data_IF_371988677108
#
_entry.id   IF_371988677108
#
_cell.length_a   1.000
_cell.length_b   1.000
_cell.length_c   1.000
_cell.angle_alpha   90.00
_cell.angle_beta   90.00
_cell.angle_gamma   90.00
#
_symmetry.space_group_name_H-M   'P 1'
#
loop_
_entity.id
_entity.type
_entity.pdbx_description
1 polymer ?
#
# COMPACT_ATOMS: atom_id res chain seq x y z
N UNK A 1 -7.76 4.03 -17.60
CA UNK A 1 -8.73 4.31 -18.76
C UNK A 1 -8.43 2.56 -18.89
N UNK A 2 -9.52 1.78 -17.85
CA UNK A 2 -9.92 0.36 -18.59
C UNK A 2 -10.29 0.06 -19.79
N UNK A 3 -9.39 -0.47 -20.53
CA UNK A 3 -9.67 -1.03 -21.99
C UNK A 3 -10.59 -1.47 -22.34
N UNK A 4 -10.92 -2.26 -21.33
CA UNK A 4 -12.05 -4.04 -21.16
C UNK A 4 -13.09 -3.30 -21.31
N UNK A 5 -13.63 -1.94 -20.44
CA UNK A 5 -15.51 -1.53 -20.61
C UNK A 5 -15.11 -1.07 -22.04
N UNK A 6 -14.33 0.12 -22.34
CA UNK A 6 -14.68 0.61 -23.65
C UNK A 6 -14.92 -0.26 -24.70
N UNK A 7 -14.29 -1.78 -24.95
CA UNK A 7 -14.15 -2.11 -25.98
C UNK A 7 -15.87 -3.33 -25.66
N UNK A 8 -16.15 -3.13 -24.75
CA UNK A 8 -17.40 -3.90 -24.32
C UNK A 8 -18.27 -2.99 -25.06
N UNK A 9 -18.35 -1.71 -24.31
CA UNK A 9 -19.64 -0.66 -24.88
C UNK A 9 -19.34 -0.47 -26.58
N UNK A 10 -18.10 -0.07 -27.01
CA UNK A 10 -18.12 0.07 -28.61
C UNK A 10 -18.78 -1.38 -29.64
N UNK A 11 -18.63 -2.58 -28.97
CA UNK A 11 -19.32 -3.41 -29.79
C UNK A 11 -21.29 -3.77 -30.14
N UNK A 12 -21.37 -2.79 -29.54
CA UNK A 12 -22.76 -2.54 -30.29
C UNK A 12 -24.06 -2.25 -29.48
N UNK A 13 -24.98 -1.46 -29.55
CA UNK A 13 -26.05 -1.17 -28.50
C UNK A 13 -26.17 -1.32 -27.07
N UNK A 14 -25.68 -0.50 -26.02
CA UNK A 14 -25.29 -0.72 -25.09
C UNK A 14 -26.49 -1.19 -24.39
N UNK A 15 -26.50 -2.31 -23.81
CA UNK A 15 -27.28 -2.42 -22.63
C UNK A 15 -26.16 -2.92 -21.46
N UNK A 16 -25.65 -3.03 -20.42
CA UNK A 16 -25.45 -3.60 -19.20
C UNK A 16 -26.44 -4.20 -18.59
N UNK A 17 -26.67 -5.62 -18.66
CA UNK A 17 -27.36 -6.22 -17.95
C UNK A 17 -26.96 -7.05 -16.97
N UNK A 18 -27.10 -6.63 -15.64
CA UNK A 18 -26.45 -7.51 -14.43
C UNK A 18 -28.20 -8.16 -13.59
N UNK A 19 -27.50 -9.09 -13.40
CA UNK A 19 -28.18 -10.24 -12.65
C UNK A 19 -28.74 -9.73 -10.98
N UNK A 20 -29.12 -10.04 -10.28
CA UNK A 20 -29.26 -9.67 -9.02
C UNK A 20 -27.98 -10.17 -8.42
N UNK A 21 -27.42 -11.45 -8.57
CA UNK A 21 -26.24 -12.11 -8.20
C UNK A 21 -25.33 -11.14 -8.49
N UNK A 22 -24.82 -10.64 -9.54
CA UNK A 22 -23.70 -9.76 -10.35
C UNK A 22 -23.65 -8.79 -9.10
N UNK A 23 -25.36 -7.93 -9.22
CA UNK A 23 -25.28 -6.55 -8.50
C UNK A 23 -24.65 -7.01 -6.76
N UNK A 24 -25.36 -7.71 -6.43
CA UNK A 24 -24.41 -8.23 -4.76
C UNK A 24 -23.27 -8.14 -4.92
N UNK A 25 -22.51 -9.01 -5.78
CA UNK A 25 -21.15 -9.47 -5.72
C UNK A 25 -20.52 -8.23 -6.24
N UNK A 26 -20.96 -6.99 -7.13
CA UNK A 26 -20.15 -5.91 -7.56
C UNK A 26 -20.33 -5.53 -5.94
N UNK A 27 -21.47 -5.27 -5.17
CA UNK A 27 -21.56 -4.51 -3.92
C UNK A 27 -20.91 -5.19 -2.84
N UNK A 28 -20.01 -6.09 -3.04
CA UNK A 28 -19.03 -7.11 -2.50
C UNK A 28 -17.90 -6.60 -2.55
N UNK A 29 -17.48 -6.83 -3.90
CA UNK A 29 -16.11 -6.19 -4.37
C UNK A 29 -15.87 -4.77 -3.81
N UNK A 30 -17.02 -3.77 -3.66
CA UNK A 30 -16.61 -2.47 -3.57
C UNK A 30 -16.50 -2.58 -1.85
N UNK A 31 -16.54 -3.25 -1.01
CA UNK A 31 -16.24 -3.39 0.26
C UNK A 31 -15.28 -3.75 0.79
N UNK A 32 -14.02 -4.47 -0.17
CA UNK A 32 -12.83 -4.74 -0.14
C UNK A 32 -12.58 -6.43 -0.24
N UNK A 33 -13.38 -7.17 -0.07
CA UNK A 33 -13.63 -8.88 0.36
C UNK A 33 -12.83 -9.31 -0.20
N UNK A 34 -11.71 -10.15 -0.25
CA UNK A 34 -10.63 -10.85 -0.82
C UNK A 34 -11.40 -12.09 -1.81
N UNK A 35 -12.21 -12.76 -1.19
CA UNK A 35 -13.12 -13.88 -1.70
C UNK A 35 -14.73 -13.07 -1.86
N UNK A 36 -14.21 -13.13 -3.35
CA UNK A 36 -15.57 -13.41 -4.48
C UNK A 36 -15.95 -14.58 -4.73
N UNK A 37 -17.16 -15.20 -4.10
CA UNK A 37 -17.42 -17.00 -4.84
C UNK A 37 -18.08 -16.87 -6.01
N UNK A 38 -17.45 -17.17 -7.49
CA UNK A 38 -18.26 -17.87 -8.05
C UNK A 38 -18.55 -17.14 -9.46
N UNK A 39 -18.72 -15.61 -9.20
CA UNK A 39 -19.30 -14.83 -10.78
C UNK A 39 -18.29 -13.70 -11.26
N UNK A 40 -17.15 -13.61 -10.63
CA UNK A 40 -16.16 -12.89 -10.11
C UNK A 40 -15.88 -12.50 -12.14
N UNK A 41 -16.00 -13.51 -13.08
CA UNK A 41 -15.65 -13.86 -14.26
C UNK A 41 -16.22 -12.62 -15.31
N UNK A 42 -17.70 -12.93 -15.14
CA UNK A 42 -18.45 -12.40 -15.65
C UNK A 42 -18.18 -10.77 -15.17
N UNK A 43 -18.18 -10.22 -14.27
CA UNK A 43 -18.03 -8.49 -14.19
C UNK A 43 -16.81 -8.23 -14.61
N UNK A 44 -15.42 -8.97 -14.44
CA UNK A 44 -14.10 -8.74 -15.28
C UNK A 44 -14.15 -8.84 -16.33
N UNK A 45 -15.02 -9.81 -16.98
CA UNK A 45 -15.49 -9.59 -18.66
C UNK A 45 -16.11 -8.28 -19.26
N UNK A 46 -17.30 -7.44 -18.44
CA UNK A 46 -17.76 -6.43 -18.38
C UNK A 46 -17.02 -5.28 -18.00
N UNK A 47 -15.21 -5.57 -17.53
CA UNK A 47 -14.75 -4.01 -17.26
C UNK A 47 -15.36 -3.66 -15.74
N UNK A 48 -16.20 -4.48 -15.02
CA UNK A 48 -16.53 -3.89 -14.01
C UNK A 48 -15.37 -3.54 -12.09
N UNK A 49 -15.13 -5.42 -12.42
CA UNK A 49 -14.33 -5.36 -11.32
C UNK A 49 -12.93 -5.60 -11.76
N UNK A 50 -11.46 -5.59 -11.39
CA UNK A 50 -10.22 -5.86 -11.76
C UNK A 50 -9.44 -7.02 -10.62
N UNK A 51 -8.64 -7.79 -10.99
CA UNK A 51 -7.64 -8.26 -10.42
C UNK A 51 -6.75 -7.43 -9.45
N UNK A 52 -6.47 -6.94 -8.79
CA UNK A 52 -5.17 -6.62 -8.13
C UNK A 52 -4.42 -7.66 -7.31
N UNK A 53 -2.72 -7.28 -7.28
CA UNK A 53 -2.32 -7.95 -6.37
C UNK A 53 -2.26 -7.83 -4.53
N UNK A 54 -2.74 -8.70 -4.21
CA UNK A 54 -3.39 -7.80 -2.68
C UNK A 54 -2.20 -7.58 -1.72
N UNK A 55 -2.01 -6.77 -1.07
CA UNK A 55 -0.66 -6.35 -0.70
C UNK A 55 -0.43 -7.61 0.38
N UNK A 56 0.78 -7.80 0.74
CA UNK A 56 1.16 -8.74 1.48
C UNK A 56 1.01 -7.78 3.20
N UNK A 57 -0.52 -8.59 3.76
CA UNK A 57 -0.49 -8.03 5.68
C UNK A 57 0.47 -8.44 6.29
N UNK A 58 0.49 -7.81 7.12
CA UNK A 58 1.74 -8.17 8.07
C UNK A 58 1.16 -9.17 9.17
N UNK A 59 0.06 -9.69 9.06
CA UNK A 59 -0.82 -10.69 10.28
C UNK A 59 -0.75 -12.37 9.88
N UNK A 60 0.06 -12.65 11.17
CA UNK A 60 0.76 -14.18 11.10
C UNK A 60 -0.34 -14.82 11.00
N UNK A 61 -1.82 -14.89 11.28
CA UNK A 61 -2.98 -15.40 11.50
C UNK A 61 -3.56 -16.03 9.89
N UNK A 62 -3.46 -15.71 9.14
CA UNK A 62 -4.32 -16.35 7.64
C UNK A 62 -3.14 -17.18 6.62
N UNK A 63 -3.59 -18.34 6.65
CA UNK A 63 -2.83 -19.56 6.14
C UNK A 63 -2.47 -18.83 4.58
N UNK A 64 -1.08 -19.06 3.97
CA UNK A 64 -0.55 -18.96 3.10
C UNK A 64 -1.04 -19.09 1.95
N UNK A 65 -2.36 -18.74 1.32
CA UNK A 65 -2.88 -19.16 0.13
C UNK A 65 -2.42 -18.35 -0.95
N UNK A 66 -1.05 -18.79 -1.65
CA UNK A 66 -0.18 -19.00 -2.97
C UNK A 66 -1.07 -17.96 -4.16
N UNK A 67 -2.33 -17.18 -3.65
CA UNK A 67 -2.95 -16.70 -4.88
C UNK A 67 -3.65 -15.34 -4.06
N UNK A 68 -3.38 -14.35 -3.36
CA UNK A 68 -3.58 -13.42 -2.80
C UNK A 68 -4.10 -12.36 -3.91
N UNK A 69 -5.40 -12.48 -4.68
CA UNK A 69 -5.67 -11.61 -5.51
C UNK A 69 -6.82 -11.12 -4.56
N UNK A 70 -6.98 -9.38 -5.05
CA UNK A 70 -8.02 -9.36 -4.42
C UNK A 70 -9.16 -8.63 -5.67
N UNK A 71 -10.00 -8.25 -5.76
CA UNK A 71 -10.62 -7.87 -6.38
C UNK A 71 -11.47 -6.23 -6.41
N UNK A 72 -10.90 -5.20 -7.17
CA UNK A 72 -11.53 -3.65 -6.71
C UNK A 72 -12.54 -3.52 -7.75
N UNK A 73 -13.22 -2.98 -7.71
CA UNK A 73 -13.81 -1.99 -8.73
C UNK A 73 -13.31 -1.26 -9.53
N UNK A 74 -13.44 -1.06 -10.53
CA UNK A 74 -13.03 -0.37 -11.71
C UNK A 74 -13.75 0.86 -11.86
N UNK A 75 -13.31 2.27 -12.32
CA UNK A 75 -14.05 3.13 -12.69
C UNK A 75 -15.41 3.66 -12.98
N UNK A 76 -15.89 2.41 -14.16
CA UNK A 76 -17.07 1.85 -14.51
C UNK A 76 -17.83 0.96 -13.90
N UNK A 77 -17.25 0.19 -13.10
CA UNK A 77 -17.63 -0.43 -11.61
C UNK A 77 -18.48 0.46 -10.17
N UNK A 78 -17.53 1.41 -9.95
CA UNK A 78 -17.63 2.21 -8.86
C UNK A 78 -19.79 3.04 -9.71
N UNK A 79 -19.43 3.54 -11.02
CA UNK A 79 -20.49 4.44 -11.52
C UNK A 79 -21.65 3.42 -12.15
N UNK A 80 -21.70 2.10 -11.91
CA UNK A 80 -22.90 1.48 -11.86
C UNK A 80 -23.32 0.94 -11.06
N UNK A 81 -22.52 0.62 -9.74
CA UNK A 81 -23.19 0.61 -8.02
C UNK A 81 -23.82 1.97 -7.95
N UNK A 82 -23.25 3.16 -8.24
CA UNK A 82 -23.87 4.41 -7.98
C UNK A 82 -24.99 4.48 -8.63
N UNK A 83 -25.21 4.13 -9.45
CA UNK A 83 -26.41 4.14 -10.16
C UNK A 83 -27.41 3.16 -9.80
N UNK A 84 -27.05 1.50 -9.17
CA UNK A 84 -27.94 0.86 -8.86
C UNK A 84 -28.42 0.71 -7.38
N UNK A 85 -27.43 2.51 -6.65
CA UNK A 85 -27.49 2.22 -5.39
C UNK A 85 -28.97 3.63 -5.51
N UNK A 86 -28.95 4.17 -6.68
CA UNK A 86 -29.51 5.53 -6.57
C UNK A 86 -31.35 4.72 -7.41
N UNK A 87 -30.93 3.82 -7.74
CA UNK A 87 -32.32 3.45 -8.15
C UNK A 87 -32.89 2.29 -7.21
N UNK A 88 -31.85 1.95 -6.39
CA UNK A 88 -32.87 1.04 -4.86
C UNK A 88 -32.62 -0.40 -5.34
N UNK A 89 -31.92 -0.94 -6.11
CA UNK A 89 -31.26 -2.06 -6.88
C UNK A 89 -30.18 -2.77 -5.66
N UNK A 90 -29.81 -1.97 -5.14
CA UNK A 90 -28.36 -1.93 -4.30
C UNK A 90 -28.34 -1.64 -2.43
N UNK A 91 -27.84 -2.07 -1.91
CA UNK A 91 -27.82 -1.77 -0.42
C UNK A 91 -26.65 -1.03 -0.26
N UNK A 92 -25.61 -0.79 -1.05
CA UNK A 92 -24.36 -0.24 -1.05
C UNK A 92 -24.34 1.31 -1.09
N UNK A 93 -23.66 1.95 -0.05
CA UNK A 93 -24.12 3.04 0.21
C UNK A 93 -24.09 4.39 -0.69
N UNK A 94 -24.13 5.38 -0.71
CA UNK A 94 -24.05 6.32 -2.05
C UNK A 94 -22.73 6.42 -2.23
N UNK A 95 -21.80 6.43 -1.24
CA UNK A 95 -20.78 7.40 -1.42
C UNK A 95 -19.43 5.60 -0.95
N UNK A 96 -19.27 5.04 -2.35
CA UNK A 96 -18.43 4.19 -2.26
C UNK A 96 -16.80 4.67 -2.47
N UNK A 97 -17.06 5.88 -3.67
CA UNK A 97 -15.88 6.03 -4.28
C UNK A 97 -14.98 6.63 -3.14
N UNK A 98 -16.16 7.59 -2.21
CA UNK A 98 -15.47 8.73 -1.65
C UNK A 98 -14.47 7.78 -0.26
N UNK A 99 -15.12 6.32 0.34
CA UNK A 99 -14.90 5.78 0.93
C UNK A 99 -13.44 5.11 0.52
N UNK A 100 -13.12 4.71 -0.53
CA UNK A 100 -12.02 4.35 -0.88
C UNK A 100 -11.23 4.79 -1.28
N UNK A 101 -11.49 6.53 -1.62
CA UNK A 101 -10.65 7.43 -1.69
C UNK A 101 -9.79 7.55 -0.21
N UNK A 102 -10.64 7.91 0.69
CA UNK A 102 -10.50 8.09 2.27
C UNK A 102 -9.46 6.85 2.79
N UNK A 103 -9.46 5.26 2.31
CA UNK A 103 -8.86 4.42 2.41
C UNK A 103 -7.56 4.42 2.19
N UNK A 104 -7.44 4.81 0.86
CA UNK A 104 -6.38 5.09 0.41
C UNK A 104 -5.46 6.19 0.85
N UNK A 105 -6.36 7.12 1.20
CA UNK A 105 -5.14 8.55 1.46
C UNK A 105 -4.27 7.99 3.26
N UNK A 106 -5.30 7.35 4.38
CA UNK A 106 -5.47 6.76 5.44
C UNK A 106 -4.03 5.44 4.78
N UNK A 107 -4.05 4.85 4.29
CA UNK A 107 -2.78 3.66 3.63
C UNK A 107 -1.34 4.80 2.82
N UNK A 108 -1.62 5.54 2.52
CA UNK A 108 -0.45 6.67 2.03
C UNK A 108 0.26 6.89 3.01
N UNK A 109 -0.54 7.65 3.79
CA UNK A 109 0.11 8.62 5.06
C UNK A 109 0.59 7.29 5.94
N UNK A 110 0.38 6.04 6.27
CA UNK A 110 0.82 5.02 7.10
C UNK A 110 2.02 4.75 6.18
N UNK A 111 2.11 4.52 4.81
CA UNK A 111 3.13 4.44 4.03
C UNK A 111 4.09 5.49 3.57
N UNK A 112 3.71 6.78 4.00
CA UNK A 112 4.65 8.01 4.41
C UNK A 112 5.28 8.08 5.36
N UNK A 113 4.34 7.74 6.69
CA UNK A 113 5.14 7.54 8.54
C UNK A 113 6.39 6.71 8.20
N UNK A 114 5.87 5.14 7.48
CA UNK A 114 6.96 4.34 7.74
C UNK A 114 8.47 4.64 6.49
N UNK A 115 7.93 5.38 6.02
CA UNK A 115 9.55 5.87 4.58
C UNK A 115 10.34 7.13 5.04
N UNK A 116 9.38 7.54 6.35
CA UNK A 116 9.96 9.27 7.21
C UNK A 116 10.38 8.18 8.09
N UNK A 117 10.00 7.41 9.07
CA UNK A 117 10.72 6.89 9.89
C UNK A 117 12.09 6.22 9.30
N UNK A 118 12.07 4.83 8.26
CA UNK A 118 13.23 4.27 7.82
C UNK A 118 13.97 5.88 7.12
N UNK A 119 14.04 6.54 6.84
CA UNK A 119 14.78 7.70 6.66
C UNK A 119 16.05 8.32 7.07
N UNK A 120 15.01 8.41 8.54
CA UNK A 120 15.27 9.15 9.98
C UNK A 120 16.77 8.39 10.76
N UNK A 121 16.22 6.57 10.26
CA UNK A 121 16.87 5.59 11.01
C UNK A 121 18.77 5.76 9.58
N UNK A 122 18.49 5.72 8.18
CA UNK A 122 19.27 5.38 7.70
C UNK A 122 20.23 6.97 8.15
N UNK A 123 19.60 7.90 8.20
CA UNK A 123 20.34 9.27 8.19
C UNK A 123 21.46 9.19 9.40
N UNK A 124 20.71 8.25 10.59
CA UNK A 124 21.03 8.26 11.75
C UNK A 124 22.39 7.26 11.75
N UNK A 125 22.08 6.26 10.98
CA UNK A 125 23.12 5.23 10.89
C UNK A 125 24.48 5.74 10.18
N UNK A 126 24.56 6.65 8.95
CA UNK A 126 25.29 7.43 8.58
C UNK A 126 25.80 8.20 8.82
N UNK A 127 25.47 8.90 10.15
CA UNK A 127 25.76 9.92 10.71
C UNK A 127 26.81 9.25 11.75
N UNK A 128 26.29 8.03 12.24
CA UNK A 128 27.31 7.39 13.24
C UNK A 128 28.40 6.81 12.64
N UNK A 129 28.40 6.46 11.07
CA UNK A 129 28.89 5.74 10.51
C UNK A 129 30.45 6.62 9.84
N UNK A 130 29.65 8.12 9.61
CA UNK A 130 30.90 9.27 9.38
C UNK A 130 31.90 9.92 10.88
N UNK A 131 31.08 9.60 11.70
CA UNK A 131 31.82 9.71 12.82
C UNK A 131 32.52 8.53 13.59
N UNK A 132 32.21 7.23 13.34
CA UNK A 132 33.26 6.28 13.84
C UNK A 132 34.27 6.19 12.39
N UNK A 133 34.42 7.03 11.26
CA UNK A 133 35.38 6.63 10.50
C UNK A 133 36.12 7.83 10.49
N UNK A 134 35.14 8.94 11.22
CA UNK A 134 36.70 10.24 11.76
C UNK A 134 36.89 10.04 13.04
N UNK A 135 36.48 8.67 13.90
CA UNK A 135 37.32 8.09 14.94
C UNK A 135 38.23 7.20 14.52
N UNK A 136 38.47 6.46 13.82
CA UNK A 136 39.30 5.50 12.77
C UNK A 136 40.37 6.87 12.45
N UNK A 137 40.27 7.84 12.08
CA UNK A 137 41.03 8.45 11.11
C UNK A 137 41.66 8.88 12.40
N UNK A 138 41.37 9.45 13.87
CA UNK A 138 42.35 10.21 14.59
C UNK A 138 43.48 9.26 15.18
N UNK A 139 42.70 7.87 15.36
CA UNK A 139 42.96 6.96 16.09
C UNK A 139 44.45 6.66 14.88
N UNK A 140 44.41 6.52 13.37
CA UNK A 140 45.45 6.38 12.86
C UNK A 140 46.40 7.42 12.77
N UNK A 141 46.16 8.47 12.36
CA UNK A 141 46.99 9.44 13.02
C UNK A 141 47.39 9.86 14.35
N UNK A 142 46.99 9.51 15.24
CA UNK A 142 47.56 8.99 16.64
C UNK A 142 48.82 8.24 16.85
N UNK A 143 48.52 6.96 16.00
CA UNK A 143 49.39 6.03 15.77
C UNK A 143 50.89 5.68 15.23
N UNK A 144 50.20 7.26 13.91
CA UNK A 144 51.59 7.05 12.96
C UNK A 144 52.63 8.68 13.70
N UNK A 145 51.94 9.35 14.67
CA UNK A 145 52.46 10.48 15.19
C UNK A 145 52.21 11.36 14.14
N UNK A 146 51.42 11.63 13.92
CA UNK A 146 50.93 12.98 12.87
C UNK A 146 49.66 13.50 13.67
N UNK A 147 49.63 14.43 12.83
CA UNK A 147 48.67 15.76 13.63
C UNK A 147 46.93 15.21 13.20
N UNK A 148 46.26 15.45 14.50
CA UNK A 148 45.27 14.84 14.30
C UNK A 148 44.36 15.29 13.59
N UNK A 149 43.11 15.10 12.62
CA UNK A 149 42.68 15.65 11.75
C UNK A 149 41.36 15.83 12.61
N UNK A 150 40.65 17.48 12.31
CA UNK A 150 39.33 17.56 13.05
C UNK A 150 38.47 17.61 11.48
N UNK A 151 37.58 16.41 11.62
CA UNK A 151 36.58 16.38 10.49
C UNK A 151 35.14 16.67 11.31
N UNK A 152 34.27 17.50 10.67
CA UNK A 152 32.53 17.88 10.58
C UNK A 152 32.08 16.78 9.91
N UNK A 153 31.52 16.04 11.47
CA UNK A 153 30.45 15.30 10.96
C UNK A 153 28.90 15.48 10.95
N UNK A 154 27.99 15.10 10.09
CA UNK A 154 26.53 15.58 10.06
C UNK A 154 25.80 14.84 11.29
N UNK A 155 25.15 15.90 11.82
CA UNK A 155 24.65 15.64 12.87
C UNK A 155 23.61 14.05 13.32
N UNK A 156 23.21 13.52 13.98
CA UNK A 156 23.18 12.69 14.30
C UNK A 156 21.32 12.87 14.80
N UNK A 157 20.02 12.89 13.96
CA UNK A 157 19.07 12.74 14.38
C UNK A 157 18.33 11.78 15.43
N UNK A 158 18.74 11.01 15.51
CA UNK A 158 18.57 10.22 16.70
C UNK A 158 19.20 9.66 17.56
N UNK A 159 20.63 10.51 18.10
CA UNK A 159 21.07 9.85 19.14
C UNK A 159 21.40 9.10 20.13
N UNK A 160 20.17 8.72 21.28
CA UNK A 160 19.82 8.34 22.03
C UNK A 160 19.13 6.62 21.59
N UNK A 161 18.75 6.44 20.42
CA UNK A 161 18.50 5.41 20.12
C UNK A 161 19.77 4.30 19.47
N UNK A 162 19.87 2.46 20.23
CA UNK A 162 21.17 1.89 20.13
C UNK A 162 21.06 1.47 18.84
N UNK A 163 22.23 1.09 18.06
CA UNK A 163 22.58 0.54 16.42
C UNK A 163 21.57 -0.33 16.28
N UNK A 164 21.43 -1.32 17.56
CA UNK A 164 21.05 -2.94 17.40
C UNK A 164 19.53 -2.56 17.17
N UNK A 165 19.17 -1.60 17.92
CA UNK A 165 17.88 -1.08 17.67
C UNK A 165 17.16 -0.49 16.85
N UNK A 166 18.34 0.33 15.81
CA UNK A 166 18.48 1.00 14.45
C UNK A 166 17.94 -0.07 13.39
N UNK A 167 19.05 -1.37 13.39
CA UNK A 167 18.82 -2.57 12.37
C UNK A 167 17.55 -3.07 12.77
N UNK A 168 16.93 -3.24 13.74
CA UNK A 168 16.18 -4.33 14.31
C UNK A 168 15.19 -3.36 15.08
N UNK A 169 14.26 -2.79 14.25
CA UNK A 169 13.05 -1.82 15.16
C UNK A 169 11.92 -2.84 15.36
N UNK A 170 11.74 -3.88 15.16
CA UNK A 170 10.89 -5.11 15.53
C UNK A 170 11.00 -5.31 16.77
N UNK A 171 11.99 -5.98 17.56
CA UNK A 171 12.61 -6.19 18.64
C UNK A 171 12.39 -4.96 19.95
N UNK A 172 12.24 -4.14 19.62
CA UNK A 172 11.81 -3.29 20.74
C UNK A 172 10.01 -2.98 20.80
N UNK A 173 9.60 -3.90 20.81
CA UNK A 173 8.29 -3.98 21.16
C UNK A 173 8.32 -4.62 22.30
N UNK A 174 7.18 -3.99 23.24
CA UNK A 174 7.19 -4.75 24.70
C UNK A 174 6.37 -6.06 24.23
#
# INVERSE_FOLDING_TARGET
MNARFSDYVTSGAFSLTLTRNQISELAFAAGGERRLYGVTGSLERKGLIEPINARPEKDALFEHDEQHLEWRLTGAGALTLSLLAQAGLSNAGADIAAREIDDLRQSLSQANAIAHDANLRVRSMHARLEEANAYIGRLEARLAGDKIPIVIVPADPLPDVSVENLLNPERTGP
#
